data_IF_085515056598
#
_entry.id   IF_085515056598
#
_cell.length_a   1.000
_cell.length_b   1.000
_cell.length_c   1.000
_cell.angle_alpha   90.00
_cell.angle_beta   90.00
_cell.angle_gamma   90.00
#
_symmetry.space_group_name_H-M   'P 1'
#
loop_
_entity.id
_entity.type
_entity.pdbx_description
1 polymer ?
#
# COMPACT_ATOMS: atom_id res chain seq x y z
N UNK A 1 4.63 -16.19 26.76
CA UNK A 1 3.90 -16.40 28.08
C UNK A 1 4.49 -15.82 29.41
N UNK A 2 3.89 -15.04 29.75
CA UNK A 2 4.22 -14.74 31.02
C UNK A 2 4.73 -15.62 32.47
N UNK A 3 6.17 -15.05 32.67
CA UNK A 3 6.81 -16.22 33.99
C UNK A 3 5.12 -16.49 34.88
N UNK A 4 4.81 -17.94 35.64
CA UNK A 4 4.27 -17.81 36.30
C UNK A 4 4.48 -16.87 37.65
N UNK A 5 5.67 -16.72 37.72
CA UNK A 5 6.04 -15.63 39.11
C UNK A 5 5.48 -14.38 39.15
N UNK A 6 5.48 -13.72 37.91
CA UNK A 6 5.23 -12.69 38.08
C UNK A 6 3.70 -12.14 37.57
N UNK A 7 2.71 -12.76 37.97
CA UNK A 7 1.28 -12.90 37.97
C UNK A 7 0.46 -12.70 39.31
N UNK A 8 -0.27 -11.24 39.41
CA UNK A 8 -1.02 -11.28 40.50
C UNK A 8 -1.81 -12.55 41.41
N UNK A 9 -2.47 -13.65 40.04
CA UNK A 9 -3.09 -14.64 40.58
C UNK A 9 -2.32 -15.32 41.09
N UNK A 10 -0.96 -15.69 40.63
CA UNK A 10 -0.35 -16.41 41.57
C UNK A 10 0.62 -16.41 43.04
N UNK A 11 0.86 -14.93 42.68
CA UNK A 11 0.60 -15.09 44.38
C UNK A 11 -0.31 -15.03 45.15
N UNK A 12 -1.27 -14.08 44.64
CA UNK A 12 -2.65 -14.58 45.58
C UNK A 12 -3.04 -16.09 45.91
N UNK A 13 -2.47 -16.70 45.44
CA UNK A 13 -2.85 -17.88 45.55
C UNK A 13 -2.04 -18.79 46.81
N UNK A 14 -0.44 -18.44 46.33
CA UNK A 14 0.74 -18.33 47.38
C UNK A 14 0.58 -18.19 48.48
N UNK A 15 0.09 -16.67 48.82
CA UNK A 15 -0.04 -15.89 50.23
C UNK A 15 -1.66 -16.23 50.47
N UNK A 16 -2.62 -17.31 50.42
CA UNK A 16 -3.39 -17.67 50.70
C UNK A 16 -3.82 -17.91 52.35
N UNK A 17 -3.90 -17.60 53.29
CA UNK A 17 -3.51 -17.99 54.42
C UNK A 17 -2.46 -17.87 54.90
N UNK A 18 -1.30 -17.21 54.35
CA UNK A 18 -0.31 -16.60 55.65
C UNK A 18 -0.47 -15.58 56.15
N UNK A 19 0.12 -14.88 57.14
CA UNK A 19 -0.13 -13.39 58.03
C UNK A 19 1.01 -12.90 56.67
N UNK A 20 1.65 -12.84 55.51
CA UNK A 20 1.71 -11.76 54.76
C UNK A 20 1.55 -10.64 54.84
N UNK A 21 2.13 -9.76 54.71
CA UNK A 21 1.53 -8.39 54.28
C UNK A 21 1.65 -7.80 52.53
N UNK A 22 0.85 -8.80 52.05
CA UNK A 22 1.11 -8.96 50.56
C UNK A 22 0.41 -7.63 49.15
N UNK A 23 -0.35 -6.92 50.24
CA UNK A 23 -1.47 -6.11 49.65
C UNK A 23 -0.50 -5.28 49.07
N UNK A 24 0.94 -4.77 49.41
CA UNK A 24 1.74 -3.81 47.84
C UNK A 24 2.41 -4.31 47.26
N UNK A 25 2.80 -5.89 47.35
CA UNK A 25 3.47 -6.73 46.21
C UNK A 25 2.37 -7.09 45.01
N UNK A 26 1.26 -7.54 45.36
CA UNK A 26 -0.40 -7.32 44.73
C UNK A 26 -0.44 -6.70 43.71
N UNK A 27 -0.05 -5.78 44.64
CA UNK A 27 -0.67 -4.20 43.47
C UNK A 27 0.50 -3.82 42.56
N UNK A 28 1.81 -4.20 42.86
CA UNK A 28 3.03 -4.10 42.14
C UNK A 28 2.46 -5.13 40.77
N UNK A 29 2.09 -6.25 41.22
CA UNK A 29 2.04 -7.41 40.34
C UNK A 29 1.50 -7.21 39.45
N UNK A 30 0.14 -6.59 39.70
CA UNK A 30 -1.25 -6.36 38.97
C UNK A 30 -0.97 -4.62 37.77
N UNK A 31 0.19 -3.72 38.33
CA UNK A 31 0.43 -2.63 37.23
C UNK A 31 1.74 -3.58 36.72
N UNK A 32 2.30 -4.22 37.04
CA UNK A 32 3.33 -5.15 36.23
C UNK A 32 2.38 -5.82 34.74
N UNK A 33 1.60 -6.47 35.19
CA UNK A 33 0.34 -7.37 34.22
C UNK A 33 -0.20 -6.18 33.01
N UNK A 34 -0.42 -5.10 33.51
CA UNK A 34 -0.83 -3.71 32.55
C UNK A 34 -0.05 -3.53 31.81
N UNK A 35 1.56 -3.09 32.55
CA UNK A 35 2.19 -1.88 32.01
C UNK A 35 3.51 -3.04 30.97
N UNK A 36 2.90 -4.68 31.00
CA UNK A 36 3.87 -5.64 29.86
C UNK A 36 2.77 -5.83 28.58
N UNK A 37 1.59 -5.22 28.86
CA UNK A 37 0.54 -5.07 27.65
C UNK A 37 1.24 -2.83 26.78
N UNK A 38 1.56 -2.36 27.56
CA UNK A 38 1.66 -1.03 26.92
C UNK A 38 3.01 -0.74 26.47
N UNK A 39 4.25 -1.89 26.81
CA UNK A 39 5.01 -2.10 26.07
C UNK A 39 6.16 -1.77 26.93
N UNK A 40 7.77 -2.16 26.06
CA UNK A 40 8.76 -2.91 27.50
C UNK A 40 9.53 -1.58 28.30
N UNK A 41 9.11 -0.70 28.07
CA UNK A 41 10.04 0.25 28.92
C UNK A 41 8.75 1.03 30.22
N UNK A 42 7.53 0.64 30.04
CA UNK A 42 6.62 0.79 31.12
C UNK A 42 6.71 -0.38 31.53
N UNK A 43 6.98 -1.75 31.08
CA UNK A 43 7.43 -2.86 31.92
C UNK A 43 8.34 -2.61 32.39
N UNK A 44 9.80 -2.59 32.44
CA UNK A 44 11.02 -2.54 32.86
C UNK A 44 10.82 -1.58 34.44
N UNK A 45 10.31 -0.31 34.16
CA UNK A 45 9.86 0.52 35.03
C UNK A 45 8.70 -0.09 36.83
N UNK A 46 7.58 -1.27 35.76
CA UNK A 46 6.86 -1.82 36.94
C UNK A 46 7.72 -2.80 37.74
N UNK A 47 9.03 -3.70 36.77
CA UNK A 47 9.67 -4.60 37.18
C UNK A 47 10.19 -4.32 38.20
N UNK A 48 10.93 -2.23 38.27
CA UNK A 48 11.64 -2.24 39.45
C UNK A 48 10.64 -1.92 40.55
N UNK A 49 9.52 -1.55 40.41
CA UNK A 49 8.76 -1.40 42.02
C UNK A 49 8.24 -3.17 42.44
N UNK A 50 8.02 -3.79 41.03
CA UNK A 50 7.65 -5.50 41.64
C UNK A 50 9.20 -5.91 42.47
N UNK A 51 9.98 -5.58 42.38
CA UNK A 51 11.28 -6.15 43.11
C UNK A 51 11.43 -5.05 44.44
N UNK A 52 10.84 -4.02 44.64
CA UNK A 52 11.26 -3.14 45.62
C UNK A 52 10.06 -3.41 46.49
N UNK A 53 9.23 -3.93 46.53
CA UNK A 53 7.82 -4.79 47.00
C UNK A 53 8.49 -5.94 47.59
N UNK A 54 9.30 -6.99 46.91
CA UNK A 54 9.59 -8.07 47.28
C UNK A 54 10.66 -8.04 48.26
N UNK A 55 11.58 -7.41 47.93
CA UNK A 55 13.06 -6.74 48.67
C UNK A 55 12.31 -6.56 50.56
N UNK A 56 11.47 -5.53 50.19
CA UNK A 56 10.14 -4.98 51.36
C UNK A 56 9.72 -6.06 52.34
N UNK A 57 9.10 -7.31 51.44
CA UNK A 57 8.11 -8.20 52.02
C UNK A 57 9.10 -9.54 52.47
N UNK A 58 10.11 -9.16 52.16
CA UNK A 58 11.65 -10.35 52.45
C UNK A 58 11.94 -9.52 53.37
N UNK A 59 12.47 -8.50 54.22
CA UNK A 59 13.00 -7.90 55.32
C UNK A 59 11.74 -8.13 55.98
N UNK A 60 10.34 -7.97 55.77
CA UNK A 60 9.45 -7.81 56.88
C UNK A 60 9.06 -9.49 57.77
N UNK A 61 9.49 -10.66 56.91
CA UNK A 61 9.00 -11.72 57.07
C UNK A 61 10.67 -12.59 57.21
N UNK A 62 11.35 -12.48 57.59
CA UNK A 62 12.45 -12.97 58.03
C UNK A 62 12.47 -14.52 59.00
N UNK A 63 13.19 -15.44 58.57
CA UNK A 63 12.92 -16.83 58.96
C UNK A 63 11.90 -17.74 57.94
N UNK A 64 10.84 -16.95 57.59
CA UNK A 64 9.94 -17.77 56.15
C UNK A 64 10.46 -18.54 55.06
N UNK A 65 10.80 -19.70 55.14
CA UNK A 65 11.40 -20.33 54.17
C UNK A 65 10.45 -21.01 52.98
N UNK A 66 9.15 -20.57 53.27
CA UNK A 66 8.28 -20.68 51.78
C UNK A 66 8.38 -19.48 51.04
N UNK A 67 8.42 -18.42 52.14
CA UNK A 67 8.46 -17.13 51.21
C UNK A 67 9.41 -16.75 51.13
N UNK A 68 10.82 -17.16 51.25
CA UNK A 68 12.20 -16.86 50.79
C UNK A 68 12.50 -17.76 49.49
N UNK A 69 11.83 -19.13 49.62
CA UNK A 69 11.71 -19.64 48.16
C UNK A 69 11.57 -19.28 47.32
N UNK A 70 10.26 -18.54 47.54
CA UNK A 70 8.93 -18.35 46.50
C UNK A 70 9.82 -16.61 45.98
N UNK A 71 10.21 -16.09 46.93
CA UNK A 71 10.85 -14.82 46.63
C UNK A 71 11.96 -14.49 45.69
N UNK A 72 12.84 -15.83 45.92
CA UNK A 72 13.54 -15.91 45.45
C UNK A 72 13.85 -16.58 43.73
N UNK A 73 12.53 -17.17 43.38
CA UNK A 73 12.04 -17.38 42.10
C UNK A 73 11.27 -15.99 41.36
N UNK A 74 10.90 -15.48 42.14
CA UNK A 74 10.36 -14.03 41.64
C UNK A 74 11.30 -13.06 41.29
N UNK A 75 12.57 -13.31 41.85
CA UNK A 75 13.30 -12.92 41.84
C UNK A 75 14.39 -13.10 40.31
N UNK A 76 14.29 -14.16 39.77
CA UNK A 76 14.88 -15.25 38.63
C UNK A 76 13.98 -14.77 37.85
N UNK A 77 12.73 -14.73 37.76
CA UNK A 77 11.23 -13.96 37.00
C UNK A 77 11.79 -12.47 36.68
N UNK A 78 12.22 -11.73 37.53
CA UNK A 78 12.22 -10.27 37.22
C UNK A 78 13.40 -9.94 36.55
N UNK A 79 14.59 -10.81 36.71
CA UNK A 79 15.80 -10.73 36.13
C UNK A 79 15.76 -11.34 34.85
N UNK A 80 15.53 -12.36 34.58
CA UNK A 80 14.83 -12.68 33.05
C UNK A 80 14.31 -11.73 32.00
N UNK A 81 13.05 -11.34 32.27
CA UNK A 81 11.77 -10.56 31.92
C UNK A 81 12.60 -9.02 31.94
N UNK A 82 13.16 -8.76 32.46
CA UNK A 82 14.16 -7.21 32.13
C UNK A 82 15.28 -7.36 30.98
N UNK A 83 16.09 -8.57 31.14
CA UNK A 83 16.73 -8.65 30.38
C UNK A 83 16.13 -8.94 28.66
N UNK A 84 14.70 -9.35 28.20
CA UNK A 84 14.24 -9.49 27.37
C UNK A 84 13.86 -8.53 27.12
N UNK A 85 13.42 -7.21 27.94
CA UNK A 85 12.92 -6.02 27.68
C UNK A 85 14.18 -5.44 27.31
N UNK A 86 15.29 -5.11 28.33
CA UNK A 86 16.37 -4.11 27.69
C UNK A 86 17.27 -4.93 25.95
N UNK A 87 16.69 -6.06 26.11
CA UNK A 87 17.04 -6.70 24.76
C UNK A 87 16.15 -6.11 22.96
N UNK A 88 15.00 -5.95 23.66
CA UNK A 88 13.77 -5.41 22.57
C UNK A 88 14.46 -3.79 22.78
N UNK A 89 14.00 -3.13 23.93
CA UNK A 89 14.64 -1.49 23.36
C UNK A 89 16.16 -1.35 22.91
N UNK A 90 17.10 -2.26 23.24
CA UNK A 90 18.25 -2.04 22.46
C UNK A 90 18.21 -2.37 21.05
N UNK A 91 17.66 -3.42 20.52
CA UNK A 91 17.36 -3.60 19.77
C UNK A 91 16.30 -2.64 18.65
N UNK A 92 15.39 -2.03 19.06
CA UNK A 92 14.71 -1.01 18.67
C UNK A 92 15.39 0.60 18.49
N UNK A 93 16.34 0.71 19.70
CA UNK A 93 17.31 1.67 19.49
C UNK A 93 18.00 1.70 18.31
N UNK A 94 18.60 0.46 18.58
CA UNK A 94 19.50 0.19 17.14
C UNK A 94 18.90 0.37 15.46
N UNK A 95 17.96 0.19 15.33
CA UNK A 95 17.12 0.27 14.34
C UNK A 95 16.26 1.82 14.20
N UNK A 96 16.58 2.20 15.29
CA UNK A 96 16.19 4.01 14.99
C UNK A 96 17.22 4.07 14.80
N UNK A 97 18.71 4.30 15.38
CA UNK A 97 19.76 4.44 14.88
C UNK A 97 19.79 4.47 13.86
N UNK A 98 20.02 2.76 13.14
CA UNK A 98 20.25 2.89 11.54
C UNK A 98 19.13 3.34 11.03
N UNK A 99 18.18 3.67 11.25
CA UNK A 99 17.12 4.48 10.11
C UNK A 99 17.28 5.94 10.06
N UNK A 100 17.75 6.40 11.88
CA UNK A 100 18.82 7.63 11.48
C UNK A 100 19.37 7.83 10.76
N UNK A 101 20.20 6.33 10.33
CA UNK A 101 21.58 7.08 10.24
C UNK A 101 21.55 6.55 8.47
N UNK A 102 20.83 5.45 7.97
CA UNK A 102 20.40 6.05 7.02
C UNK A 102 19.57 6.64 6.12
N UNK A 103 19.28 8.02 7.08
CA UNK A 103 18.04 9.09 6.91
C UNK A 103 19.14 10.10 7.04
N UNK A 104 20.49 10.00 7.76
CA UNK A 104 21.65 10.96 7.86
C UNK A 104 23.11 10.84 6.97
N UNK A 105 23.03 9.10 6.47
CA UNK A 105 24.14 8.88 5.66
C UNK A 105 24.37 8.97 4.03
N UNK A 106 23.16 9.95 3.46
CA UNK A 106 23.01 11.08 2.64
C UNK A 106 23.01 12.24 2.74
N UNK A 107 23.90 12.93 3.62
CA UNK A 107 23.97 14.06 3.62
C UNK A 107 23.27 14.81 2.41
N UNK A 108 22.44 15.95 2.87
CA UNK A 108 21.00 16.53 2.31
C UNK A 108 21.82 17.92 1.50
N UNK A 109 23.11 18.03 1.82
CA UNK A 109 23.98 18.97 0.91
C UNK A 109 24.62 18.39 -0.35
N UNK A 110 25.05 17.10 -0.42
CA UNK A 110 25.54 16.83 -1.01
C UNK A 110 24.78 16.14 -2.95
N UNK A 111 23.81 15.71 -2.63
CA UNK A 111 23.02 15.21 -3.51
C UNK A 111 22.63 16.45 -4.73
N UNK A 112 22.77 17.89 -4.23
CA UNK A 112 22.27 18.84 -4.81
C UNK A 112 23.48 18.98 -5.78
N UNK A 113 24.42 18.67 -5.00
CA UNK A 113 25.84 18.79 -6.24
C UNK A 113 26.51 17.91 -6.11
N UNK A 114 25.85 16.62 -6.44
CA UNK A 114 26.54 15.59 -6.28
C UNK A 114 27.02 15.73 -7.67
N UNK A 115 28.66 15.30 -8.25
CA UNK A 115 29.22 15.49 -9.73
C UNK A 115 28.59 14.48 -10.55
N UNK A 116 28.61 14.92 -11.76
CA UNK A 116 28.04 14.25 -12.52
C UNK A 116 28.25 12.74 -13.00
N UNK A 117 29.31 12.85 -12.29
CA UNK A 117 30.04 10.88 -12.71
C UNK A 117 29.20 10.35 -11.25
N UNK A 118 28.76 10.69 -9.96
CA UNK A 118 28.25 10.34 -9.01
C UNK A 118 27.20 9.84 -9.79
N UNK A 119 26.37 10.46 -10.93
CA UNK A 119 25.04 9.73 -11.26
C UNK A 119 25.04 8.86 -11.96
N UNK A 120 26.29 8.46 -12.44
CA UNK A 120 26.33 7.27 -13.70
C UNK A 120 27.10 6.30 -12.65
N UNK A 121 27.21 6.22 -11.45
CA UNK A 121 27.58 5.65 -10.48
C UNK A 121 26.91 4.02 -10.58
N UNK A 122 26.75 2.71 -11.07
CA UNK A 122 26.17 1.40 -10.99
C UNK A 122 25.34 1.09 -9.72
N UNK A 123 26.29 1.53 -8.87
CA UNK A 123 25.82 0.85 -7.77
C UNK A 123 25.00 1.87 -6.78
N UNK A 124 24.80 3.06 -7.10
CA UNK A 124 24.04 3.90 -6.60
C UNK A 124 22.72 3.99 -7.58
N UNK A 125 22.49 3.13 -8.91
CA UNK A 125 21.23 2.91 -9.66
C UNK A 125 20.94 1.08 -9.35
N UNK A 126 21.57 0.63 -8.99
CA UNK A 126 21.32 -0.77 -8.36
C UNK A 126 20.45 -0.13 -6.76
N UNK A 127 21.02 0.52 -6.35
CA UNK A 127 20.23 0.61 -4.66
C UNK A 127 19.06 1.55 -5.29
N UNK A 128 18.50 2.24 -5.38
CA UNK A 128 17.49 3.04 -6.53
C UNK A 128 15.86 1.66 -6.36
N UNK A 129 17.02 1.24 -7.79
CA UNK A 129 16.01 0.19 -8.05
C UNK A 129 15.45 -0.75 -6.89
N UNK A 130 16.51 -1.37 -5.79
CA UNK A 130 16.25 -2.15 -4.79
C UNK A 130 15.57 -1.29 -3.94
N UNK A 131 15.46 -0.02 -4.04
CA UNK A 131 14.16 0.79 -2.80
C UNK A 131 12.60 0.90 -4.12
N UNK A 132 12.66 0.64 -4.97
CA UNK A 132 11.63 0.68 -5.88
C UNK A 132 10.79 -0.87 -5.58
N UNK A 133 11.92 -1.63 -5.35
CA UNK A 133 11.20 -3.29 -5.45
C UNK A 133 10.81 -3.38 -4.01
N UNK A 134 11.65 -2.64 -3.34
CA UNK A 134 10.60 -2.68 -1.84
C UNK A 134 9.47 -2.42 -1.54
N UNK A 135 9.43 -1.43 -1.84
CA UNK A 135 8.18 -0.45 -2.19
C UNK A 135 7.61 -0.03 -3.09
N UNK A 136 6.66 -0.72 -3.52
CA UNK A 136 5.83 -0.83 -4.79
C UNK A 136 5.10 0.39 -5.23
N UNK A 137 4.53 1.24 -4.39
CA UNK A 137 4.32 2.48 -4.04
C UNK A 137 5.01 3.60 -4.35
N UNK A 138 6.38 3.33 -4.25
CA UNK A 138 7.32 4.61 -4.51
C UNK A 138 7.63 4.79 -6.18
N UNK A 139 7.58 6.05 -6.40
CA UNK A 139 7.90 6.59 -7.16
C UNK A 139 9.53 7.27 -7.52
N UNK A 140 10.03 7.57 -7.91
CA UNK A 140 11.46 8.01 -8.73
C UNK A 140 11.67 8.94 -9.90
N UNK A 141 11.99 10.09 -9.77
CA UNK A 141 12.53 11.12 -10.96
C UNK A 141 13.73 10.31 -11.23
N UNK A 142 13.53 9.99 -13.11
CA UNK A 142 14.44 9.57 -14.11
C UNK A 142 14.95 10.78 -14.89
N UNK A 143 16.36 10.18 -14.94
CA UNK A 143 16.52 10.84 -16.49
C UNK A 143 17.61 10.24 -17.02
N UNK A 144 17.12 9.80 -18.42
CA UNK A 144 17.82 8.89 -19.85
C UNK A 144 18.51 10.14 -20.82
N UNK A 145 19.94 9.81 -20.91
CA UNK A 145 20.27 10.41 -22.03
C UNK A 145 20.98 9.45 -23.09
N UNK A 146 20.95 9.60 -24.27
CA UNK A 146 21.44 8.85 -25.49
C UNK A 146 22.73 9.65 -25.92
N UNK A 147 23.86 8.92 -25.57
CA UNK A 147 25.20 9.23 -26.63
C UNK A 147 25.54 8.40 -27.69
N UNK A 148 26.24 8.61 -28.27
CA UNK A 148 26.66 7.62 -29.46
C UNK A 148 27.47 7.15 -28.89
N UNK A 149 28.14 6.86 -27.98
CA UNK A 149 29.03 5.64 -27.43
C UNK A 149 28.31 4.93 -26.17
N UNK A 150 28.11 5.79 -24.99
CA UNK A 150 27.32 5.11 -24.12
C UNK A 150 26.08 5.46 -23.61
N UNK A 151 25.11 5.38 -23.55
CA UNK A 151 23.56 5.63 -22.97
C UNK A 151 24.04 5.83 -21.33
N UNK A 152 23.31 7.08 -20.50
CA UNK A 152 22.95 7.31 -19.43
C UNK A 152 22.24 7.34 -18.98
N UNK A 153 21.53 6.46 -17.93
CA UNK A 153 20.01 6.15 -17.36
C UNK A 153 20.31 6.43 -15.71
N UNK A 154 19.54 7.33 -15.10
CA UNK A 154 20.18 7.74 -13.19
C UNK A 154 18.83 8.00 -12.75
N UNK A 155 18.51 7.47 -11.66
CA UNK A 155 17.04 7.23 -10.94
C UNK A 155 17.76 8.59 -9.05
N UNK A 156 16.75 9.60 -9.27
CA UNK A 156 16.55 10.01 -7.66
C UNK A 156 15.12 10.35 -6.67
N UNK A 157 15.02 9.98 -5.73
CA UNK A 157 13.43 10.31 -5.19
C UNK A 157 13.19 11.54 -5.20
N UNK A 158 14.35 12.71 -5.08
CA UNK A 158 14.65 14.01 -4.47
C UNK A 158 14.97 15.11 -5.35
N UNK A 159 15.53 14.85 -6.71
CA UNK A 159 16.04 15.65 -7.73
C UNK A 159 15.34 15.76 -8.51
N UNK A 160 14.58 16.64 -9.12
CA UNK A 160 13.63 16.75 -10.03
C UNK A 160 14.49 16.15 -11.83
N UNK A 161 13.21 15.34 -12.13
CA UNK A 161 13.93 14.59 -13.47
C UNK A 161 14.59 15.77 -14.75
N UNK A 162 14.07 16.75 -14.52
CA UNK A 162 15.12 18.01 -15.31
C UNK A 162 16.57 18.41 -14.85
N UNK A 163 16.60 18.74 -13.63
CA UNK A 163 17.95 18.82 -13.15
C UNK A 163 18.74 17.55 -12.85
N UNK A 164 18.08 16.27 -12.50
CA UNK A 164 18.57 14.79 -12.97
C UNK A 164 19.75 15.21 -14.75
N UNK A 165 18.59 15.53 -15.33
CA UNK A 165 18.88 15.51 -17.35
C UNK A 165 20.07 16.40 -17.49
N UNK A 166 19.84 17.96 -17.19
CA UNK A 166 20.87 18.98 -17.05
C UNK A 166 22.45 18.33 -17.03
N UNK A 167 22.47 17.46 -15.39
CA UNK A 167 23.42 16.48 -15.13
C UNK A 167 24.13 15.79 -15.98
N UNK A 168 23.05 14.88 -16.41
CA UNK A 168 23.72 13.50 -17.13
C UNK A 168 23.80 14.24 -18.74
N UNK A 169 23.31 15.36 -19.09
CA UNK A 169 23.45 15.71 -20.25
C UNK A 169 25.04 16.18 -20.38
N UNK A 170 25.24 16.75 -19.23
CA UNK A 170 26.56 17.43 -19.09
C UNK A 170 27.78 16.49 -18.96
N UNK A 171 27.57 15.37 -17.95
CA UNK A 171 28.32 13.97 -17.82
C UNK A 171 28.58 13.84 -19.29
N UNK A 172 27.73 13.52 -20.31
CA UNK A 172 27.63 12.54 -21.53
C UNK A 172 27.68 13.45 -22.64
N UNK A 173 28.01 14.77 -22.38
CA UNK A 173 28.19 15.93 -23.85
C UNK A 173 27.10 15.89 -24.52
N UNK A 174 25.89 15.27 -24.29
CA UNK A 174 24.28 14.86 -25.29
C UNK A 174 23.46 15.36 -24.89
N UNK A 175 22.87 15.77 -25.13
CA UNK A 175 21.56 17.28 -25.39
C UNK A 175 20.51 16.00 -25.60
N UNK A 176 20.44 15.04 -26.15
CA UNK A 176 19.50 14.30 -26.41
C UNK A 176 19.03 13.10 -25.86
N UNK A 177 18.35 13.81 -24.96
CA UNK A 177 17.16 12.44 -23.90
C UNK A 177 16.26 13.18 -23.30
N UNK A 178 15.55 12.22 -22.70
CA UNK A 178 14.00 12.35 -21.87
C UNK A 178 14.47 12.39 -20.06
N UNK A 179 13.07 12.37 -19.71
CA UNK A 179 13.13 12.71 -18.15
C UNK A 179 11.78 12.53 -17.80
N UNK A 180 11.79 12.73 -16.74
CA UNK A 180 10.32 12.16 -16.05
C UNK A 180 10.10 10.73 -14.60
N UNK A 181 8.91 10.72 -14.57
CA UNK A 181 8.93 9.71 -13.38
C UNK A 181 9.29 7.94 -13.94
N UNK A 182 9.45 7.20 -12.56
CA UNK A 182 9.99 5.98 -13.27
C UNK A 182 9.15 4.99 -11.63
N UNK A 183 8.86 3.66 -11.90
CA UNK A 183 8.23 2.99 -10.89
C UNK A 183 8.77 1.21 -11.33
N UNK A 184 8.67 0.57 -10.28
CA UNK A 184 7.99 -1.03 -10.73
C UNK A 184 7.17 -1.43 -10.52
N UNK A 185 6.24 -1.94 -11.31
CA UNK A 185 4.84 -2.54 -11.14
C UNK A 185 5.71 -4.53 -11.40
N UNK A 186 5.60 -5.28 -10.32
CA UNK A 186 6.27 -6.58 -10.35
C UNK A 186 8.12 -6.21 -11.05
N UNK A 187 8.04 -7.16 -11.92
CA UNK A 187 9.18 -7.10 -13.15
C UNK A 187 9.42 -6.24 -13.87
N UNK A 188 8.09 -5.29 -14.50
CA UNK A 188 8.20 -4.45 -15.32
C UNK A 188 8.47 -2.86 -14.98
N UNK A 189 9.60 -2.32 -15.07
CA UNK A 189 9.83 -1.11 -15.47
C UNK A 189 8.79 0.05 -15.99
N UNK A 190 8.10 0.72 -15.24
CA UNK A 190 7.28 1.71 -16.02
C UNK A 190 7.97 2.96 -15.86
N UNK A 191 8.27 3.76 -17.33
CA UNK A 191 8.80 4.94 -17.64
C UNK A 191 7.74 5.84 -17.85
N UNK A 192 7.28 6.62 -17.51
CA UNK A 192 6.44 7.99 -17.66
C UNK A 192 6.97 9.39 -17.99
N UNK A 193 7.00 9.55 -19.58
CA UNK A 193 7.71 10.77 -19.62
C UNK A 193 6.87 12.14 -20.06
N UNK A 194 7.03 13.40 -20.00
CA UNK A 194 6.88 14.79 -20.34
C UNK A 194 6.67 14.87 -21.51
N UNK A 195 7.68 14.45 -22.14
CA UNK A 195 8.04 14.51 -23.64
C UNK A 195 8.32 13.24 -24.38
N UNK A 196 7.90 12.60 -25.55
CA UNK A 196 7.83 11.68 -26.28
C UNK A 196 8.67 11.82 -27.27
N UNK A 197 9.90 10.68 -26.67
CA UNK A 197 11.41 10.06 -27.31
C UNK A 197 11.11 8.66 -27.97
N UNK A 198 11.29 8.16 -28.99
CA UNK A 198 11.20 6.58 -29.55
C UNK A 198 12.74 6.34 -29.03
N UNK A 199 12.50 4.73 -28.67
CA UNK A 199 14.13 3.79 -28.85
C UNK A 199 14.60 3.99 -27.15
N UNK A 200 13.80 4.81 -26.14
CA UNK A 200 13.83 5.05 -25.10
C UNK A 200 14.03 3.51 -24.39
N UNK A 201 13.45 2.77 -24.04
CA UNK A 201 12.93 1.40 -23.36
C UNK A 201 13.94 0.14 -24.50
N UNK A 202 14.36 0.27 -25.15
CA UNK A 202 15.96 0.01 -25.87
C UNK A 202 16.99 -0.49 -24.98
N UNK A 203 17.26 1.02 -25.28
CA UNK A 203 18.57 1.73 -24.62
C UNK A 203 18.72 1.96 -23.36
N UNK A 204 17.44 1.93 -22.41
CA UNK A 204 17.35 1.87 -20.60
C UNK A 204 18.24 0.73 -20.45
N UNK A 205 17.61 -0.78 -21.01
CA UNK A 205 17.93 -2.07 -21.02
C UNK A 205 19.64 -1.78 -20.27
N UNK A 206 20.46 -1.58 -21.38
CA UNK A 206 22.38 -1.74 -20.96
C UNK A 206 22.43 -0.93 -19.77
N UNK A 207 22.72 0.22 -19.26
CA UNK A 207 22.51 0.48 -18.13
C UNK A 207 22.39 -0.34 -16.84
N UNK A 208 20.90 -0.63 -17.10
CA UNK A 208 20.10 -1.08 -16.08
C UNK A 208 20.82 -3.21 -16.03
N UNK A 209 20.94 -3.30 -17.10
CA UNK A 209 21.48 -4.76 -16.99
C UNK A 209 23.30 -4.89 -16.64
N UNK A 210 24.17 -3.62 -16.55
CA UNK A 210 25.17 -3.16 -15.96
C UNK A 210 24.91 -2.75 -14.66
N UNK A 211 24.01 -2.31 -14.34
CA UNK A 211 23.87 -2.36 -12.53
C UNK A 211 23.83 -3.20 -11.82
N UNK A 212 23.38 -4.45 -12.14
CA UNK A 212 23.38 -5.78 -12.00
C UNK A 212 21.66 -5.90 -11.50
N UNK A 213 20.87 -4.93 -12.08
CA UNK A 213 19.43 -4.89 -11.75
C UNK A 213 18.89 -6.41 -13.17
N UNK A 214 17.32 -6.94 -12.94
CA UNK A 214 17.11 -7.73 -13.91
C UNK A 214 15.94 -7.07 -14.21
N UNK A 215 15.37 -6.76 -15.14
CA UNK A 215 13.69 -6.89 -15.43
C UNK A 215 13.19 -7.16 -16.55
N UNK A 216 12.00 -8.02 -16.50
CA UNK A 216 11.45 -8.77 -17.42
C UNK A 216 10.94 -7.37 -18.65
N UNK A 217 10.16 -6.23 -18.15
CA UNK A 217 9.72 -5.50 -19.07
C UNK A 217 10.01 -4.35 -18.91
N UNK A 218 9.96 -3.42 -19.78
CA UNK A 218 9.79 -2.11 -19.83
C UNK A 218 8.81 -1.40 -21.15
N UNK A 219 8.24 -0.64 -19.82
CA UNK A 219 7.04 -0.15 -20.56
C UNK A 219 7.30 1.87 -20.31
N UNK A 220 7.05 2.72 -21.88
CA UNK A 220 7.08 4.16 -21.52
C UNK A 220 5.92 4.59 -21.59
N UNK A 221 5.70 5.42 -21.21
CA UNK A 221 3.98 6.18 -21.13
C UNK A 221 3.92 7.46 -20.99
N UNK A 222 3.41 8.04 -21.77
CA UNK A 222 3.35 9.81 -22.07
C UNK A 222 2.40 10.02 -20.66
N UNK A 223 2.57 11.32 -20.64
CA UNK A 223 2.04 12.20 -19.71
C UNK A 223 0.93 12.10 -19.11
N UNK A 224 -0.45 10.98 -20.48
CA UNK A 224 -1.35 10.57 -19.91
C UNK A 224 -2.04 9.48 -19.65
N UNK A 225 -1.04 8.64 -19.66
CA UNK A 225 -0.82 7.53 -19.21
C UNK A 225 -0.72 6.59 -20.11
N UNK A 226 -0.65 6.64 -21.42
CA UNK A 226 -1.24 5.55 -22.64
C UNK A 226 0.44 5.18 -23.12
N UNK A 227 0.48 3.97 -23.36
CA UNK A 227 1.93 3.83 -23.61
C UNK A 227 2.15 4.03 -24.71
N UNK A 228 3.49 4.54 -25.08
CA UNK A 228 4.28 4.63 -25.98
C UNK A 228 5.46 3.94 -26.86
N UNK A 229 5.69 2.90 -26.05
CA UNK A 229 6.98 1.89 -26.31
C UNK A 229 6.15 0.64 -25.06
N UNK A 230 6.83 -0.25 -25.64
CA UNK A 230 7.07 -1.86 -24.63
C UNK A 230 7.81 -2.63 -25.56
N UNK A 231 9.12 -3.17 -24.82
CA UNK A 231 10.13 -3.94 -24.65
C UNK A 231 10.46 -5.13 -23.74
N UNK A 232 10.05 -6.33 -23.88
CA UNK A 232 10.24 -7.53 -23.60
C UNK A 232 11.52 -8.10 -23.17
N UNK A 233 12.18 -8.62 -22.18
CA UNK A 233 13.32 -8.96 -22.43
C UNK A 233 13.58 -10.35 -23.15
N UNK A 234 14.36 -10.86 -23.89
CA UNK A 234 14.64 -11.59 -24.77
C UNK A 234 14.58 -12.99 -23.90
N UNK A 235 13.93 -13.80 -23.56
CA UNK A 235 13.80 -15.37 -23.12
C UNK A 235 14.78 -15.88 -22.57
N UNK A 236 16.11 -15.68 -23.64
CA UNK A 236 17.49 -16.59 -23.15
C UNK A 236 18.04 -15.57 -21.75
N UNK A 237 17.59 -14.52 -21.22
CA UNK A 237 18.44 -13.62 -20.23
C UNK A 237 17.81 -13.89 -18.80
N UNK A 238 16.36 -14.93 -19.25
CA UNK A 238 15.88 -14.89 -17.90
C UNK A 238 15.80 -16.12 -16.60
N UNK A 239 16.21 -16.26 -15.89
CA UNK A 239 15.98 -17.18 -14.90
C UNK A 239 15.10 -18.29 -15.37
N UNK A 240 15.76 -20.22 -15.43
CA UNK A 240 14.64 -20.66 -16.02
C UNK A 240 13.51 -20.67 -14.64
N UNK A 241 12.13 -21.16 -15.04
CA UNK A 241 10.91 -21.54 -14.42
C UNK A 241 11.33 -22.94 -13.73
N UNK A 242 10.94 -22.79 -12.51
CA UNK A 242 11.57 -23.80 -11.80
C UNK A 242 10.01 -25.33 -11.75
N UNK A 243 10.39 -25.88 -12.83
CA UNK A 243 9.60 -27.54 -12.99
C UNK A 243 9.05 -26.70 -14.26
N UNK A 244 9.33 -27.44 -15.25
CA UNK A 244 8.73 -28.49 -16.32
C UNK A 244 9.55 -28.65 -17.37
N UNK A 245 9.86 -30.01 -17.48
CA UNK A 245 10.29 -30.96 -18.86
C UNK A 245 10.17 -30.32 -20.07
N UNK A 246 10.49 -30.46 -21.09
CA UNK A 246 10.85 -31.37 -22.25
C UNK A 246 11.38 -30.54 -23.18
N UNK A 247 11.88 -31.15 -24.31
CA UNK A 247 13.05 -31.69 -25.37
C UNK A 247 13.36 -30.86 -26.32
N UNK A 248 14.72 -30.94 -26.10
CA UNK A 248 15.23 -30.06 -27.89
C UNK A 248 15.00 -30.60 -29.10
N UNK A 249 14.99 -29.56 -30.59
CA UNK A 249 14.97 -29.75 -31.69
C UNK A 249 15.20 -28.54 -32.00
N UNK A 250 15.79 -28.30 -33.31
CA UNK A 250 16.47 -27.17 -34.18
C UNK A 250 15.09 -26.66 -35.24
N UNK A 251 15.51 -25.22 -35.62
CA UNK A 251 14.89 -24.66 -36.19
C UNK A 251 14.14 -24.98 -37.65
N UNK A 252 12.83 -24.88 -37.78
CA UNK A 252 11.44 -24.30 -38.96
C UNK A 252 11.25 -23.17 -38.92
N UNK A 253 11.60 -22.57 -39.74
CA UNK A 253 10.75 -21.61 -39.90
C UNK A 253 9.41 -21.58 -39.72
N UNK A 254 8.60 -20.89 -38.86
CA UNK A 254 7.18 -21.29 -38.26
C UNK A 254 6.72 -19.61 -37.93
N UNK A 255 5.39 -19.78 -38.38
CA UNK A 255 4.48 -18.33 -38.50
C UNK A 255 3.98 -18.01 -37.29
N UNK A 256 4.11 -16.21 -37.12
CA UNK A 256 3.65 -15.65 -36.22
C UNK A 256 2.80 -16.22 -35.40
N UNK A 257 3.26 -16.82 -33.91
CA UNK A 257 2.28 -17.24 -33.32
C UNK A 257 0.63 -16.49 -32.88
N UNK A 258 -0.02 -16.65 -33.13
CA UNK A 258 -1.44 -16.35 -32.62
C UNK A 258 -1.66 -16.44 -31.97
N UNK A 259 -1.83 -15.23 -30.56
CA UNK A 259 -2.28 -14.83 -29.17
C UNK A 259 -3.12 -15.71 -28.48
N UNK A 260 -2.95 -16.49 -27.35
CA UNK A 260 -3.36 -17.32 -26.93
C UNK A 260 -5.08 -17.02 -26.49
N UNK A 261 -5.29 -15.27 -26.61
CA UNK A 261 -6.33 -14.83 -26.04
C UNK A 261 -6.95 -14.80 -27.65
N UNK A 262 -7.23 -14.41 -28.26
CA UNK A 262 -7.91 -14.52 -29.79
C UNK A 262 -9.05 -15.35 -29.65
N UNK A 263 -8.67 -16.45 -29.64
CA UNK A 263 -9.72 -17.70 -29.97
C UNK A 263 -11.26 -17.45 -28.80
N UNK A 264 -10.61 -17.01 -27.18
CA UNK A 264 -11.93 -16.84 -26.57
C UNK A 264 -12.18 -15.35 -26.80
N UNK A 265 -11.72 -14.40 -27.28
CA UNK A 265 -12.38 -13.37 -27.67
C UNK A 265 -13.03 -13.67 -29.02
N UNK A 266 -13.02 -14.10 -29.83
CA UNK A 266 -13.97 -14.29 -30.95
C UNK A 266 -15.31 -15.32 -30.77
N UNK A 267 -15.12 -16.15 -30.04
CA UNK A 267 -15.90 -16.70 -29.57
C UNK A 267 -17.28 -16.41 -28.62
N UNK A 268 -16.47 -15.26 -27.77
CA UNK A 268 -17.01 -14.51 -27.00
C UNK A 268 -17.84 -13.16 -27.69
N UNK A 269 -17.10 -12.81 -28.72
CA UNK A 269 -17.72 -11.94 -29.58
C UNK A 269 -19.61 -12.36 -30.27
N UNK A 270 -18.82 -13.69 -30.84
CA UNK A 270 -19.99 -14.60 -31.50
C UNK A 270 -20.68 -15.11 -30.51
N UNK A 271 -20.84 -15.17 -29.45
CA UNK A 271 -21.99 -15.35 -28.53
C UNK A 271 -22.50 -14.49 -28.09
N UNK A 272 -22.30 -13.03 -28.22
CA UNK A 272 -22.59 -12.20 -27.71
C UNK A 272 -23.42 -10.64 -28.89
N UNK A 273 -23.17 -11.65 -29.89
CA UNK A 273 -23.71 -11.06 -31.25
C UNK A 273 -25.51 -11.04 -31.56
N UNK A 274 -26.09 -11.95 -31.79
CA UNK A 274 -27.79 -11.76 -31.31
C UNK A 274 -28.35 -11.41 -30.15
N UNK A 275 -27.61 -11.76 -29.16
CA UNK A 275 -28.55 -10.61 -28.26
C UNK A 275 -28.35 -9.63 -28.24
N UNK A 276 -26.82 -8.95 -28.54
CA UNK A 276 -26.72 -7.48 -28.38
C UNK A 276 -27.50 -6.99 -30.04
N UNK A 277 -28.13 -7.81 -31.13
CA UNK A 277 -28.34 -7.36 -32.09
C UNK A 277 -30.15 -6.93 -31.68
N UNK A 278 -30.69 -8.07 -31.30
CA UNK A 278 -31.90 -8.13 -30.35
C UNK A 278 -32.10 -6.96 -29.43
N UNK A 279 -31.21 -7.15 -28.38
CA UNK A 279 -31.39 -5.49 -27.42
C UNK A 279 -31.05 -3.67 -28.19
N UNK A 280 -30.58 -4.00 -29.18
CA UNK A 280 -29.92 -2.45 -30.40
C UNK A 280 -31.64 -2.66 -30.89
N UNK A 281 -32.15 -3.51 -31.08
CA UNK A 281 -33.26 -3.19 -32.43
C UNK A 281 -34.70 -3.28 -30.96
N UNK A 282 -34.89 -3.88 -30.12
CA UNK A 282 -35.75 -3.91 -29.02
C UNK A 282 -35.84 -2.39 -28.37
N UNK A 283 -34.86 -1.08 -29.05
CA UNK A 283 -34.68 -0.21 -28.05
C UNK A 283 -34.00 0.10 -26.75
N UNK A 284 -33.40 -0.97 -26.10
CA UNK A 284 -32.79 -1.10 -25.13
C UNK A 284 -32.75 0.31 -24.25
N UNK A 285 -32.69 0.79 -23.40
CA UNK A 285 -32.62 1.60 -22.51
C UNK A 285 -30.81 2.41 -22.35
N UNK A 286 -29.85 1.31 -22.68
CA UNK A 286 -29.04 1.48 -22.78
C UNK A 286 -28.13 1.26 -24.28
N UNK A 287 -28.70 1.47 -25.48
CA UNK A 287 -28.34 0.93 -26.79
C UNK A 287 -26.83 1.81 -26.68
N UNK A 288 -26.52 3.38 -26.86
CA UNK A 288 -25.84 4.01 -27.17
C UNK A 288 -24.66 3.70 -26.29
N UNK A 289 -24.63 3.28 -24.79
CA UNK A 289 -23.59 2.71 -24.46
C UNK A 289 -22.69 1.22 -24.79
N UNK A 290 -24.44 0.45 -24.94
CA UNK A 290 -24.10 -1.33 -25.73
C UNK A 290 -22.92 -1.00 -27.03
N UNK A 291 -23.18 0.15 -27.78
CA UNK A 291 -23.07 0.15 -28.92
C UNK A 291 -21.42 0.89 -29.02
N UNK A 292 -20.99 1.53 -28.19
CA UNK A 292 -19.16 2.45 -27.34
C UNK A 292 -18.80 0.99 -26.96
N UNK A 293 -19.60 0.13 -25.96
CA UNK A 293 -18.12 -0.95 -25.54
C UNK A 293 -18.36 -2.12 -26.34
N UNK A 294 -19.18 -2.30 -27.54
CA UNK A 294 -18.63 -3.19 -28.25
C UNK A 294 -17.51 -2.15 -29.66
N UNK A 295 -17.74 -0.91 -29.78
CA UNK A 295 -16.63 -0.19 -30.48
C UNK A 295 -15.22 -0.55 -29.47
N UNK A 296 -15.13 -0.24 -28.35
CA UNK A 296 -14.08 -0.31 -27.67
C UNK A 296 -13.26 -1.29 -27.11
N UNK A 297 -14.03 -2.39 -27.65
CA UNK A 297 -14.05 -4.30 -27.83
C UNK A 297 -13.06 -4.32 -28.76
N UNK A 298 -13.69 -4.00 -29.93
CA UNK A 298 -13.24 -4.20 -31.25
C UNK A 298 -11.76 -3.56 -31.18
N UNK A 299 -11.70 -2.12 -31.33
CA UNK A 299 -10.49 -1.26 -31.24
C UNK A 299 -9.80 -2.00 -30.58
N UNK A 300 -9.88 -2.78 -29.16
CA UNK A 300 -8.95 -3.03 -28.57
C UNK A 300 -8.38 -4.41 -29.35
N UNK A 301 -9.46 -5.19 -29.34
CA UNK A 301 -8.78 -6.51 -30.65
C UNK A 301 -7.61 -6.09 -31.49
N UNK A 302 -8.47 -5.07 -32.25
CA UNK A 302 -7.37 -4.73 -33.47
C UNK A 302 -5.95 -4.13 -32.80
N UNK A 303 -5.82 -3.19 -31.84
CA UNK A 303 -4.50 -3.29 -31.38
C UNK A 303 -3.96 -4.65 -30.56
N UNK A 304 -4.44 -5.71 -30.92
CA UNK A 304 -4.15 -6.94 -29.95
C UNK A 304 -3.81 -7.06 -28.36
N UNK A 305 -4.71 -6.23 -28.24
CA UNK A 305 -5.78 -6.39 -26.47
C UNK A 305 -6.35 -7.08 -26.19
N UNK A 306 -6.63 -8.63 -26.72
CA UNK A 306 -7.62 -9.01 -26.66
C UNK A 306 -8.14 -9.49 -24.92
N UNK A 307 -7.62 -9.27 -24.13
CA UNK A 307 -7.82 -9.43 -22.68
C UNK A 307 -8.24 -8.20 -22.34
N UNK A 308 -8.13 -6.73 -23.00
CA UNK A 308 -8.91 -5.69 -22.55
C UNK A 308 -10.00 -5.84 -23.49
N UNK A 309 -10.28 -5.96 -24.54
CA UNK A 309 -12.24 -6.37 -25.08
C UNK A 309 -12.59 -7.98 -24.68
N UNK A 310 -11.94 -8.93 -24.15
CA UNK A 310 -12.43 -9.60 -23.26
C UNK A 310 -13.52 -9.02 -22.09
N UNK A 311 -12.66 -7.79 -21.28
CA UNK A 311 -13.53 -7.45 -20.31
C UNK A 311 -14.68 -6.57 -20.70
N UNK A 312 -14.09 -5.94 -21.61
CA UNK A 312 -15.36 -5.13 -22.21
C UNK A 312 -16.94 -5.83 -22.83
N UNK A 313 -16.65 -7.00 -23.13
CA UNK A 313 -17.88 -8.30 -23.72
C UNK A 313 -18.23 -8.84 -22.32
N UNK A 314 -17.97 -8.71 -21.38
CA UNK A 314 -18.28 -9.10 -19.96
C UNK A 314 -18.94 -8.09 -19.36
N UNK A 315 -18.60 -6.96 -19.54
CA UNK A 315 -19.41 -5.40 -19.00
C UNK A 315 -20.60 -5.38 -20.35
N UNK A 316 -20.52 -5.75 -21.29
CA UNK A 316 -21.68 -6.11 -22.58
C UNK A 316 -22.59 -6.95 -22.10
N UNK A 317 -22.47 -8.08 -21.81
CA UNK A 317 -22.84 -9.14 -21.27
C UNK A 317 -23.60 -8.47 -20.43
N UNK A 318 -23.04 -8.45 -19.40
CA UNK A 318 -23.92 -7.65 -18.03
C UNK A 318 -24.84 -7.31 -18.34
N UNK A 319 -24.72 -5.86 -19.04
CA UNK A 319 -25.72 -4.83 -19.80
C UNK A 319 -26.65 -5.43 -20.29
N UNK A 320 -26.75 -6.34 -21.19
CA UNK A 320 -27.66 -7.05 -22.09
C UNK A 320 -28.87 -7.53 -21.20
N UNK A 321 -28.12 -8.44 -19.77
CA UNK A 321 -29.12 -8.89 -18.97
C UNK A 321 -29.95 -8.06 -17.79
N UNK A 322 -29.17 -6.98 -17.75
CA UNK A 322 -29.67 -5.86 -17.43
C UNK A 322 -31.43 -5.77 -17.60
N UNK A 323 -31.48 -5.51 -18.77
CA UNK A 323 -32.88 -4.85 -19.62
C UNK A 323 -33.76 -5.27 -20.28
N UNK A 324 -33.61 -6.94 -20.02
CA UNK A 324 -34.36 -8.02 -20.74
C UNK A 324 -35.69 -8.55 -19.59
N UNK A 325 -36.69 -7.46 -19.18
CA UNK A 325 -37.75 -7.72 -18.45
C UNK A 325 -38.95 -8.27 -19.51
N UNK A 326 -39.12 -10.11 -18.87
CA UNK A 326 -40.00 -10.86 -18.49
C UNK A 326 -40.00 -11.45 -17.32
N UNK A 327 -40.79 -11.16 -16.29
CA UNK A 327 -40.06 -11.83 -15.06
C UNK A 327 -40.40 -13.33 -15.20
N UNK A 328 -39.56 -14.06 -14.06
CA UNK A 328 -40.19 -15.78 -14.56
C UNK A 328 -39.55 -15.68 -12.43
N UNK A 329 -40.64 -16.09 -11.64
CA UNK A 329 -40.55 -15.99 -10.20
C UNK A 329 -38.83 -15.88 -9.63
N UNK A 330 -38.70 -15.81 -8.62
CA UNK A 330 -37.52 -15.58 -7.93
C UNK A 330 -37.16 -17.52 -7.26
N UNK A 331 -36.47 -18.10 -8.37
CA UNK A 331 -35.73 -19.13 -7.85
C UNK A 331 -34.75 -18.30 -7.14
N UNK A 332 -34.02 -18.97 -5.78
CA UNK A 332 -32.81 -18.55 -4.98
C UNK A 332 -31.55 -18.98 -6.05
N UNK A 333 -31.34 -17.62 -6.56
CA UNK A 333 -29.83 -17.68 -7.35
C UNK A 333 -28.71 -17.92 -6.00
N UNK A 334 -28.45 -18.47 -5.24
CA UNK A 334 -27.05 -19.22 -4.96
C UNK A 334 -25.95 -18.96 -5.73
N UNK A 335 -25.72 -17.53 -5.88
CA UNK A 335 -24.08 -17.27 -6.86
C UNK A 335 -23.10 -16.42 -5.49
N UNK A 336 -23.11 -17.53 -4.50
CA UNK A 336 -22.17 -16.40 -3.50
C UNK A 336 -20.95 -15.79 -4.21
N UNK A 337 -20.99 -14.77 -3.69
CA UNK A 337 -19.86 -13.98 -4.45
C UNK A 337 -18.43 -14.59 -3.95
N UNK A 338 -17.52 -14.83 -4.95
CA UNK A 338 -16.29 -14.97 -4.88
C UNK A 338 -15.41 -14.05 -3.56
N UNK A 339 -14.91 -15.39 -3.00
CA UNK A 339 -14.88 -14.12 -0.98
C UNK A 339 -13.88 -13.41 -1.54
N UNK A 340 -14.59 -12.00 -0.93
CA UNK A 340 -13.69 -10.90 -1.26
C UNK A 340 -12.49 -10.85 -0.38
N UNK A 341 -11.40 -10.15 -0.68
CA UNK A 341 -10.21 -10.01 -0.05
C UNK A 341 -10.62 -9.35 1.33
N UNK A 342 -11.35 -9.11 2.12
CA UNK A 342 -11.98 -8.04 3.27
C UNK A 342 -10.95 -8.13 3.83
N UNK A 343 -9.69 -8.32 4.40
CA UNK A 343 -8.67 -7.90 5.10
C UNK A 343 -8.29 -7.02 4.08
N UNK A 344 -7.75 -7.19 3.03
CA UNK A 344 -6.75 -6.74 1.91
C UNK A 344 -7.81 -4.96 1.32
N UNK A 345 -9.35 -5.13 1.30
CA UNK A 345 -10.08 -3.99 1.20
C UNK A 345 -9.93 -3.45 2.59
N UNK A 346 -9.73 -3.21 3.88
CA UNK A 346 -9.55 -3.12 5.30
C UNK A 346 -8.11 -2.48 5.17
N UNK A 347 -7.39 -3.03 4.77
CA UNK A 347 -5.63 -2.21 4.86
C UNK A 347 -5.81 -1.18 3.80
N UNK A 348 -6.63 -1.29 2.69
CA UNK A 348 -6.62 -0.09 1.45
C UNK A 348 -7.47 0.97 2.22
N UNK A 349 -8.42 0.75 2.58
CA UNK A 349 -8.80 1.85 3.07
C UNK A 349 -8.18 2.30 4.35
N UNK A 350 -7.78 1.62 5.37
CA UNK A 350 -6.99 2.18 6.53
C UNK A 350 -5.98 3.48 5.87
N UNK A 351 -5.13 2.82 5.06
CA UNK A 351 -3.68 3.64 4.17
C UNK A 351 -4.54 4.69 3.90
N UNK A 352 -5.39 4.33 2.79
CA UNK A 352 -6.09 5.77 2.43
C UNK A 352 -6.56 7.31 3.23
N UNK A 353 -7.24 6.30 4.67
CA UNK A 353 -7.85 7.61 5.60
C UNK A 353 -6.65 8.10 6.13
N UNK A 354 -5.74 6.89 6.64
CA UNK A 354 -4.27 7.74 7.69
C UNK A 354 -4.05 9.15 6.33
N UNK A 355 -3.47 8.41 5.04
CA UNK A 355 -2.84 9.71 4.15
C UNK A 355 -3.62 10.61 4.27
N UNK A 356 -5.15 10.79 4.19
CA UNK A 356 -5.82 11.92 4.23
C UNK A 356 -5.85 12.65 5.58
N UNK A 357 -5.83 11.78 6.58
CA UNK A 357 -5.51 12.67 7.65
C UNK A 357 -4.27 13.19 7.83
N UNK A 358 -3.57 12.51 7.65
CA UNK A 358 -1.77 13.46 7.72
C UNK A 358 -2.00 14.69 6.41
N UNK A 359 -2.53 14.50 5.18
CA UNK A 359 -2.53 15.37 4.28
C UNK A 359 -3.48 16.45 4.86
N UNK A 360 -4.64 16.38 5.50
CA UNK A 360 -5.48 17.77 5.98
C UNK A 360 -4.84 18.23 7.55
N UNK A 361 -3.77 17.12 8.29
CA UNK A 361 -2.85 17.75 9.16
C UNK A 361 -1.82 19.26 8.75
N UNK A 362 -1.28 18.59 7.74
CA UNK A 362 -0.26 19.18 7.11
C UNK A 362 -1.29 20.71 6.62
N UNK A 363 -2.20 20.57 5.92
CA UNK A 363 -3.05 22.27 5.82
C UNK A 363 -3.02 22.33 6.83
N UNK A 364 -3.69 21.96 7.80
CA UNK A 364 -3.64 23.14 9.16
C UNK A 364 -2.71 23.54 9.38
N UNK A 365 -1.55 22.98 9.53
CA UNK A 365 -0.10 23.10 9.97
C UNK A 365 0.53 24.26 9.07
N UNK A 366 -0.07 24.01 7.88
CA UNK A 366 0.65 25.54 6.70
C UNK A 366 0.04 26.68 6.96
N UNK A 367 -1.52 26.35 7.06
CA UNK A 367 -2.55 27.84 7.42
C UNK A 367 -2.08 28.40 8.65
N UNK A 368 -1.74 27.43 10.20
CA UNK A 368 -1.28 28.24 11.20
C UNK A 368 -0.13 28.96 11.33
N UNK A 369 0.13 28.17 10.49
CA UNK A 369 2.44 29.39 10.16
C UNK A 369 2.20 30.88 9.52
N UNK A 370 0.89 30.47 8.48
CA UNK A 370 1.09 31.55 7.25
C UNK A 370 0.63 32.82 8.38
N UNK A 371 -0.97 32.19 9.32
CA UNK A 371 -1.25 33.37 9.79
C UNK A 371 -0.85 33.45 11.46
N UNK A 372 0.06 33.22 12.10
CA UNK A 372 0.82 33.11 13.50
C UNK A 372 0.63 34.19 13.87
N UNK A 373 1.02 35.46 13.35
CA UNK A 373 1.01 36.94 13.59
C UNK A 373 -0.40 37.80 13.36
N UNK A 374 -1.21 36.84 13.26
CA UNK A 374 -2.88 37.51 12.70
C UNK A 374 -3.55 37.43 13.92
N UNK A 375 -4.03 38.81 14.52
CA UNK A 375 -5.06 38.66 15.75
C UNK A 375 -6.22 37.63 15.57
N UNK A 376 -6.25 37.76 14.25
CA UNK A 376 -7.66 36.49 13.93
C UNK A 376 -7.48 34.92 14.09
N UNK A 377 -5.87 34.71 14.70
CA UNK A 377 -5.44 33.35 14.88
C UNK A 377 -6.35 32.18 15.90
N UNK A 378 -6.75 32.74 16.62
CA UNK A 378 -8.31 32.32 17.73
C UNK A 378 -9.33 31.55 16.84
N UNK A 379 -9.97 32.56 15.84
CA UNK A 379 -11.16 32.32 14.95
C UNK A 379 -10.65 31.59 13.75
N UNK A 380 -9.53 31.25 13.13
CA UNK A 380 -8.85 30.74 12.56
C UNK A 380 -8.79 29.81 12.71
N UNK A 381 -8.02 29.25 13.85
CA UNK A 381 -7.76 27.56 14.55
C UNK A 381 -9.16 26.83 15.06
N UNK A 382 -10.35 27.91 15.61
CA UNK A 382 -11.51 27.51 15.33
C UNK A 382 -12.31 26.94 14.00
N UNK A 383 -12.20 27.45 13.00
CA UNK A 383 -12.84 27.19 12.12
C UNK A 383 -12.06 26.35 11.15
N UNK A 384 -10.80 26.15 11.35
CA UNK A 384 -9.94 24.98 10.83
C UNK A 384 -10.17 23.49 11.44
N UNK A 385 -10.28 23.99 13.07
CA UNK A 385 -10.68 22.61 13.78
C UNK A 385 -12.14 21.80 12.91
N UNK A 386 -12.79 22.44 12.30
CA UNK A 386 -14.04 21.87 10.96
C UNK A 386 -12.99 20.65 10.06
N UNK A 387 -11.84 20.44 9.90
CA UNK A 387 -10.85 19.40 9.10
C UNK A 387 -11.00 18.50 9.50
N UNK A 388 -10.73 18.61 10.94
CA UNK A 388 -10.58 17.12 12.01
C UNK A 388 -11.85 16.46 11.77
N UNK A 389 -12.70 17.40 11.85
CA UNK A 389 -14.37 16.93 12.11
C UNK A 389 -14.49 16.06 10.84
N UNK A 390 -13.93 16.92 9.58
CA UNK A 390 -14.37 15.93 8.36
C UNK A 390 -13.58 14.61 8.16
N UNK A 391 -12.21 14.75 8.58
CA UNK A 391 -11.49 13.28 8.47
C UNK A 391 -12.16 12.39 9.64
N UNK A 392 -12.48 12.74 10.84
CA UNK A 392 -13.44 11.71 11.34
C UNK A 392 -15.06 11.37 11.15
N UNK A 393 -15.36 11.84 9.99
CA UNK A 393 -17.31 11.37 9.27
C UNK A 393 -16.67 9.90 8.74
N UNK A 394 -15.31 10.06 8.09
CA UNK A 394 -14.72 8.84 7.73
C UNK A 394 -14.27 7.83 8.46
N UNK A 395 -14.48 7.80 9.30
CA UNK A 395 -14.14 6.88 10.82
C UNK A 395 -14.26 5.37 10.09
N UNK A 396 -13.84 4.32 11.72
CA UNK A 396 -13.35 2.95 11.66
C UNK A 396 -14.68 1.93 11.55
N UNK A 397 -15.63 2.79 11.16
CA UNK A 397 -17.07 1.70 10.90
C UNK A 397 -16.81 0.87 9.28
N UNK A 398 -16.30 1.54 8.51
CA UNK A 398 -16.42 0.75 7.33
C UNK A 398 -15.12 -0.02 7.75
N UNK A 399 -13.82 0.00 8.08
CA UNK A 399 -13.08 -0.95 8.73
C UNK A 399 -13.16 -1.67 9.48
N UNK A 400 -13.54 -1.79 10.68
CA UNK A 400 -14.52 -2.39 11.50
C UNK A 400 -15.62 -4.05 10.98
N UNK A 401 -16.28 -3.18 9.41
CA UNK A 401 -17.39 -4.19 9.18
C UNK A 401 -16.96 -5.22 8.23
N UNK A 402 -15.47 -4.24 7.37
CA UNK A 402 -14.91 -5.40 6.47
C UNK A 402 -14.35 -6.22 7.21
N UNK A 403 -13.97 -5.89 8.38
CA UNK A 403 -12.69 -7.05 9.26
C UNK A 403 -13.74 -8.23 10.24
N UNK A 404 -14.95 -7.46 10.24
CA UNK A 404 -15.85 -8.60 10.68
C UNK A 404 -16.06 -9.22 9.40
N UNK A 405 -16.56 -8.60 8.57
CA UNK A 405 -16.98 -9.77 7.05
C UNK A 405 -15.49 -11.11 7.33
N UNK A 406 -14.23 -10.43 7.39
CA UNK A 406 -13.32 -11.17 6.79
C UNK A 406 -13.12 -12.44 7.74
N UNK A 407 -13.35 -12.22 9.02
CA UNK A 407 -13.57 -13.12 10.46
C UNK A 407 -14.67 -13.78 10.34
N UNK A 408 -15.98 -13.22 9.73
CA UNK A 408 -17.29 -14.41 9.97
C UNK A 408 -17.34 -15.71 9.08
N UNK A 409 -17.31 -16.69 10.06
CA UNK A 409 -17.24 -17.94 10.13
C UNK A 409 -18.95 -18.33 9.48
N UNK A 410 -19.82 -18.28 9.74
CA UNK A 410 -21.01 -18.49 8.94
C UNK A 410 -20.63 -17.25 8.26
N UNK A 411 -22.09 -17.81 7.02
CA UNK A 411 -22.28 -17.52 5.48
C UNK A 411 -23.24 -15.96 5.69
N UNK A 412 -24.27 -16.53 5.99
CA UNK A 412 -25.12 -15.81 6.73
C UNK A 412 -24.81 -14.46 7.09
N UNK A 413 -24.16 -14.48 8.42
CA UNK A 413 -23.41 -13.34 8.64
C UNK A 413 -22.40 -12.67 7.88
N UNK A 414 -22.20 -13.09 7.01
CA UNK A 414 -20.71 -12.68 6.14
C UNK A 414 -21.37 -12.11 5.06
N UNK A 415 -22.71 -12.37 4.30
CA UNK A 415 -23.29 -11.75 3.51
C UNK A 415 -24.27 -10.15 4.22
N UNK A 416 -24.38 -10.49 5.44
CA UNK A 416 -25.14 -9.13 6.23
C UNK A 416 -24.37 -8.67 6.23
N UNK A 417 -22.93 -8.53 6.31
CA UNK A 417 -21.44 -7.79 6.60
C UNK A 417 -21.36 -7.42 5.51
N UNK A 418 -21.33 -7.69 4.32
CA UNK A 418 -20.99 -7.21 2.65
C UNK A 418 -22.00 -6.58 2.60
N UNK A 419 -23.40 -6.40 3.01
CA UNK A 419 -24.42 -6.04 2.59
C UNK A 419 -24.17 -4.37 3.39
N UNK A 420 -23.80 -4.49 4.29
CA UNK A 420 -23.63 -3.50 5.26
C UNK A 420 -22.33 -2.50 5.01
N UNK A 421 -21.22 -3.20 4.33
CA UNK A 421 -20.25 -2.44 4.11
C UNK A 421 -20.67 -1.83 2.59
N UNK A 422 -21.30 -2.42 1.35
CA UNK A 422 -21.61 -1.89 0.74
C UNK A 422 -22.71 -0.34 0.90
N UNK A 423 -23.26 -0.42 1.92
CA UNK A 423 -24.27 0.37 2.05
C UNK A 423 -23.18 1.46 2.69
N UNK A 424 -22.55 1.55 3.67
CA UNK A 424 -21.15 2.24 4.15
C UNK A 424 -20.35 3.04 3.35
N UNK A 425 -20.34 2.00 2.26
CA UNK A 425 -19.33 2.55 0.55
C UNK A 425 -19.90 3.68 0.00
N UNK A 426 -21.62 3.27 0.12
CA UNK A 426 -22.71 3.98 -1.00
C UNK A 426 -22.69 5.66 -0.30
N UNK A 427 -22.85 5.60 0.64
CA UNK A 427 -22.87 6.79 2.00
C UNK A 427 -21.57 7.47 1.92
N UNK A 428 -20.76 7.28 2.02
CA UNK A 428 -19.37 7.76 1.85
C UNK A 428 -19.65 8.64 0.33
N UNK A 429 -19.74 7.82 -0.35
CA UNK A 429 -19.66 8.46 -1.55
C UNK A 429 -20.22 9.23 -1.86
N UNK A 430 -21.23 9.35 -1.64
CA UNK A 430 -22.40 10.52 -1.31
C UNK A 430 -22.28 11.63 -1.11
N UNK A 431 -21.43 11.31 0.74
CA UNK A 431 -21.16 12.00 1.18
C UNK A 431 -20.16 13.11 0.43
N UNK A 432 -19.09 12.49 -0.04
CA UNK A 432 -17.62 13.00 -0.71
C UNK A 432 -18.23 13.45 -1.72
N UNK A 433 -19.66 13.81 -2.32
CA UNK A 433 -19.76 14.59 -3.65
C UNK A 433 -20.77 15.78 -2.92
N UNK A 434 -21.38 15.80 -1.85
CA UNK A 434 -22.20 16.64 -1.02
C UNK A 434 -21.49 17.57 -0.24
N UNK A 435 -20.13 17.37 0.30
CA UNK A 435 -19.17 17.70 1.43
C UNK A 435 -18.50 19.41 0.60
N UNK A 436 -18.96 20.58 1.26
CA UNK A 436 -18.84 21.40 0.65
C UNK A 436 -17.19 22.32 1.02
N UNK A 437 -16.66 21.29 1.91
CA UNK A 437 -15.57 21.70 2.94
C UNK A 437 -14.86 20.93 1.64
N UNK A 438 -15.04 19.55 1.61
CA UNK A 438 -13.97 18.83 0.45
C UNK A 438 -13.91 19.10 -1.15
N UNK A 439 -15.08 19.77 -1.70
CA UNK A 439 -15.27 20.15 -2.84
C UNK A 439 -14.01 21.51 -2.94
N UNK A 440 -13.82 22.48 -1.58
CA UNK A 440 -12.92 23.29 -1.86
C UNK A 440 -11.28 23.44 -1.78
N UNK A 441 -11.16 22.03 -0.66
CA UNK A 441 -9.60 21.74 -1.12
C UNK A 441 -8.69 21.24 -1.77
N UNK A 442 -9.50 21.17 -3.09
CA UNK A 442 -8.86 21.22 -4.15
C UNK A 442 -8.17 22.33 -4.57
N UNK A 443 -8.61 23.57 -4.35
CA UNK A 443 -7.81 24.52 -5.16
C UNK A 443 -7.36 25.77 -3.67
N UNK A 444 -7.35 24.62 -3.05
CA UNK A 444 -6.58 25.49 -1.62
C UNK A 444 -5.17 26.22 -2.03
N UNK A 445 -4.48 27.18 -1.52
CA UNK A 445 -3.41 28.03 -1.77
C UNK A 445 -2.25 27.31 -0.89
N UNK A 446 -2.55 27.09 0.06
CA UNK A 446 -1.63 26.51 1.14
C UNK A 446 -1.13 25.13 0.65
N UNK A 447 -1.12 24.31 1.02
CA UNK A 447 -0.87 22.74 0.26
C UNK A 447 -1.25 21.78 -1.04
N UNK A 448 -1.24 21.88 -2.09
CA UNK A 448 -1.70 20.83 -3.19
C UNK A 448 -2.40 19.56 -2.55
N UNK A 449 -3.85 19.36 -1.84
CA UNK A 449 -4.09 18.07 -1.59
C UNK A 449 -5.43 17.89 -2.08
N UNK A 450 -6.06 16.75 -2.80
CA UNK A 450 -6.89 16.74 -3.06
C UNK A 450 -7.83 15.00 -2.50
N UNK A 451 -8.10 15.46 -1.49
CA UNK A 451 -8.59 14.05 -0.36
C UNK A 451 -9.73 13.75 -1.15
N UNK A 452 -10.45 14.23 -1.87
CA UNK A 452 -12.03 13.84 -2.43
C UNK A 452 -11.58 12.89 -3.09
N UNK A 453 -10.47 13.38 -4.24
CA UNK A 453 -10.32 12.46 -5.14
C UNK A 453 -9.53 10.99 -4.85
N UNK A 454 -8.52 11.36 -3.72
CA UNK A 454 -8.49 9.90 -3.11
C UNK A 454 -8.79 8.93 -2.53
N UNK A 455 -10.30 9.54 -1.98
CA UNK A 455 -11.09 8.71 -1.05
C UNK A 455 -11.93 8.22 -1.51
N UNK A 456 -12.45 8.71 -3.08
CA UNK A 456 -13.20 8.47 -4.10
C UNK A 456 -13.10 7.27 -4.59
N UNK A 457 -11.63 6.97 -5.29
CA UNK A 457 -11.14 6.44 -6.53
C UNK A 457 -10.82 5.38 -5.29
N UNK A 458 -10.83 5.21 -3.75
CA UNK A 458 -10.54 4.24 -3.18
C UNK A 458 -11.96 3.06 -2.68
N UNK A 459 -12.99 4.24 -2.57
CA UNK A 459 -14.53 3.50 -2.37
C UNK A 459 -14.73 3.19 -3.58
N UNK A 460 -14.41 3.75 -4.95
CA UNK A 460 -14.73 3.33 -6.00
C UNK A 460 -14.83 1.48 -6.54
N UNK A 461 -13.14 1.24 -5.89
CA UNK A 461 -12.43 0.25 -6.03
C UNK A 461 -13.16 -0.77 -5.14
N UNK A 462 -13.25 -0.15 -3.41
CA UNK A 462 -14.09 -1.13 -2.89
C UNK A 462 -15.51 -1.61 -3.39
N UNK A 463 -16.33 -0.89 -3.76
CA UNK A 463 -18.24 -0.81 -4.26
C UNK A 463 -17.56 -1.84 -5.61
N UNK A 464 -16.16 -2.16 -6.01
CA UNK A 464 -16.43 -3.05 -7.19
C UNK A 464 -16.07 -4.61 -6.70
N UNK A 465 -15.31 -4.55 -5.32
CA UNK A 465 -14.93 -5.76 -4.59
C UNK A 465 -15.99 -6.13 -4.06
N UNK A 466 -17.25 -5.47 -3.13
CA UNK A 466 -18.14 -5.50 -2.44
C UNK A 466 -19.56 -5.46 -2.99
N UNK A 467 -19.53 -5.16 -4.05
CA UNK A 467 -20.68 -5.39 -5.12
C UNK A 467 -21.02 -6.87 -6.48
#
# INVERSE_FOLDING_TARGET
MADKYLSEKEWKNTSKGTAWKAEPLAKALAAFEKADKSGPEDGLKALDEVQKQADLLGKSAKGDKVLTTWLGNLDKSISSQRKDYEKVVAEAAKAAKNAKDAAKGESEDDEENAAAAVLLDPKRLLSQFQMLKRDPQRRAQFAFVAAKTESGFTLSPKVAGRKLFAKLSEALESKVGTFGVAWLDGTTLVLQIDKAMGGVVKKVRAPIKACGFRIAKVVLWDAEGKVLEEDVADEKDLPPPEGSSSDNAPPQESPRSEDPQKTPYEQRLKALATPLQQALDGGHPAAAKLRELLNFAKGKADGGQFGAGLQALEVLAKLLGQGGGEAPAPTPATDVPKKADYARCAQVWTVTRTRVSDDLKKLREAILSEFAASPLINEINARIGRLDEVAQRFDDQLEAVLSQAGAAADEAERIRLHRQAAQSIQRMLSQLDTDPVLSRLKDNPFVPIDPRAALGATLQVLSKQVA
#
